data_IF_765147863587
#
_entry.id   IF_765147863587
#
_cell.length_a   1.000
_cell.length_b   1.000
_cell.length_c   1.000
_cell.angle_alpha   90.00
_cell.angle_beta   90.00
_cell.angle_gamma   90.00
#
_symmetry.space_group_name_H-M   'P 1'
#
loop_
_entity.id
_entity.type
_entity.pdbx_description
1 polymer ?
#
# COMPACT_ATOMS: atom_id res chain seq x y z
N UNK A 1 1.15 35.04 68.64
CA UNK A 1 2.14 34.84 67.36
C UNK A 1 1.83 33.57 66.66
N UNK A 2 1.22 33.11 65.96
CA UNK A 2 0.82 32.15 65.61
C UNK A 2 1.01 31.49 64.19
N UNK A 3 1.96 30.52 64.18
CA UNK A 3 2.84 30.01 63.59
C UNK A 3 1.70 29.09 62.24
N UNK A 4 1.60 30.12 61.17
CA UNK A 4 1.01 29.26 59.66
C UNK A 4 1.61 28.84 59.36
N UNK A 5 1.28 27.22 60.03
CA UNK A 5 1.76 26.37 59.09
C UNK A 5 1.61 25.74 57.56
N UNK A 6 2.40 25.79 56.74
CA UNK A 6 2.66 25.55 55.38
C UNK A 6 1.87 23.90 54.99
N UNK A 7 0.41 24.00 54.76
CA UNK A 7 -0.09 22.74 54.27
C UNK A 7 -0.19 22.15 52.87
N UNK A 8 0.87 21.11 53.17
CA UNK A 8 1.14 20.48 51.79
C UNK A 8 -0.38 20.27 51.01
N UNK A 9 -0.62 20.62 49.95
CA UNK A 9 -1.66 20.05 49.17
C UNK A 9 -1.59 18.71 48.19
N UNK A 10 -1.78 17.88 49.02
CA UNK A 10 -1.64 16.62 48.40
C UNK A 10 -2.41 17.04 46.54
N UNK A 11 -1.79 16.16 46.06
CA UNK A 11 -2.05 15.79 44.24
C UNK A 11 -3.28 14.98 44.30
N UNK A 12 -4.55 16.21 43.87
CA UNK A 12 -5.79 15.53 43.77
C UNK A 12 -5.94 14.82 42.47
N UNK A 13 -5.23 13.37 42.37
CA UNK A 13 -5.63 12.79 40.79
C UNK A 13 -7.08 13.51 40.70
N UNK A 14 -7.46 13.97 39.26
CA UNK A 14 -9.25 14.41 38.91
C UNK A 14 -9.61 12.76 38.39
N UNK A 15 -10.65 11.78 39.67
CA UNK A 15 -11.02 10.91 39.41
C UNK A 15 -12.36 11.01 38.24
N UNK A 16 -12.04 11.64 36.64
CA UNK A 16 -12.72 11.41 35.96
C UNK A 16 -12.64 11.11 34.61
N UNK A 17 -11.68 10.09 34.52
CA UNK A 17 -11.15 9.28 33.16
C UNK A 17 -10.74 7.68 33.93
N UNK A 18 -11.66 6.90 34.25
CA UNK A 18 -11.44 5.78 34.48
C UNK A 18 -11.55 4.61 33.46
N UNK A 19 -9.89 4.98 32.77
CA UNK A 19 -9.33 3.84 32.19
C UNK A 19 -8.13 4.19 33.02
N UNK A 20 -8.04 2.60 33.50
CA UNK A 20 -6.62 2.29 34.30
C UNK A 20 -5.70 2.86 33.75
N UNK A 21 -4.88 3.52 34.02
CA UNK A 21 -3.96 3.73 34.30
C UNK A 21 -2.71 2.74 34.87
N UNK A 22 -3.03 1.63 34.28
CA UNK A 22 -2.04 0.84 34.96
C UNK A 22 -0.70 0.98 34.18
N UNK A 23 -0.22 0.78 35.13
CA UNK A 23 1.80 0.89 34.34
C UNK A 23 2.14 -0.27 34.09
N UNK A 24 2.36 -1.25 33.14
CA UNK A 24 2.86 -2.32 32.84
C UNK A 24 4.20 -2.31 33.29
N UNK A 25 4.36 -3.58 34.02
CA UNK A 25 5.77 -4.21 34.52
C UNK A 25 7.00 -4.66 33.08
N UNK A 26 7.85 -4.41 33.49
CA UNK A 26 8.62 -4.77 32.49
C UNK A 26 8.86 -6.09 31.59
N UNK A 27 7.87 -7.04 32.03
CA UNK A 27 7.57 -8.45 31.72
C UNK A 27 6.67 -8.16 31.09
N UNK A 28 5.40 -7.81 31.85
CA UNK A 28 4.52 -7.09 30.39
C UNK A 28 4.31 -6.21 29.28
N UNK A 29 5.40 -5.34 29.44
CA UNK A 29 5.52 -4.71 28.54
C UNK A 29 6.35 -5.36 27.24
N UNK A 30 7.11 -6.14 27.42
CA UNK A 30 8.08 -7.22 26.49
C UNK A 30 6.69 -7.95 25.99
N UNK A 31 6.15 -8.69 27.01
CA UNK A 31 4.95 -9.52 25.88
C UNK A 31 3.82 -9.04 25.17
N UNK A 32 3.96 -7.35 25.56
CA UNK A 32 2.82 -6.81 24.45
C UNK A 32 3.57 -6.63 23.51
N UNK A 33 5.04 -5.82 23.37
CA UNK A 33 5.42 -5.38 22.34
C UNK A 33 5.47 -6.67 21.54
N UNK A 34 6.02 -7.87 21.86
CA UNK A 34 6.35 -8.81 21.33
C UNK A 34 5.12 -9.75 20.85
N UNK A 35 4.18 -9.43 21.18
CA UNK A 35 2.84 -9.96 20.61
C UNK A 35 2.09 -8.62 19.17
N UNK A 36 2.42 -7.34 19.57
CA UNK A 36 1.64 -6.35 18.87
C UNK A 36 3.01 -7.18 17.58
N UNK A 37 4.63 -7.22 17.37
CA UNK A 37 5.43 -7.59 16.72
C UNK A 37 4.29 -9.08 16.01
N UNK A 38 4.03 -9.45 16.79
CA UNK A 38 3.90 -10.98 16.01
C UNK A 38 2.20 -10.95 15.11
N UNK A 39 1.16 -9.87 15.60
CA UNK A 39 0.19 -9.58 14.81
C UNK A 39 0.17 -8.51 13.87
N UNK A 40 1.16 -7.68 13.85
CA UNK A 40 1.90 -6.87 12.99
C UNK A 40 2.15 -7.94 11.52
N UNK A 41 3.51 -8.95 11.93
CA UNK A 41 3.70 -9.82 11.29
C UNK A 41 2.67 -10.79 10.21
N UNK A 42 1.68 -11.14 11.36
CA UNK A 42 1.06 -11.82 10.68
C UNK A 42 -0.40 -10.75 9.48
N UNK A 43 -0.51 -9.86 10.18
CA UNK A 43 -1.26 -9.07 9.41
C UNK A 43 -0.82 -8.16 8.20
N UNK A 44 0.98 -7.97 8.20
CA UNK A 44 1.26 -7.50 6.88
C UNK A 44 1.50 -9.05 5.82
N UNK A 45 1.27 -10.32 6.18
CA UNK A 45 1.67 -11.22 5.63
C UNK A 45 0.09 -11.15 4.63
N UNK A 46 -1.32 -10.81 5.46
CA UNK A 46 -2.32 -11.09 4.94
C UNK A 46 -2.60 -9.49 3.68
N UNK A 47 -2.19 -8.41 4.77
CA UNK A 47 -2.47 -7.05 3.17
C UNK A 47 -1.26 -8.18 2.13
N UNK A 48 0.07 -7.80 2.11
CA UNK A 48 0.77 -8.40 1.08
C UNK A 48 0.20 -9.27 0.37
N UNK A 49 -0.82 -10.57 0.74
CA UNK A 49 -1.63 -11.29 -0.03
C UNK A 49 -2.74 -11.16 -0.93
N UNK A 50 -3.53 -10.09 -0.33
CA UNK A 50 -4.24 -9.10 -0.50
C UNK A 50 -4.31 -8.26 -1.64
N UNK A 51 -3.08 -7.75 -1.63
CA UNK A 51 -2.48 -6.84 -2.92
C UNK A 51 -2.21 -7.98 -3.54
N UNK A 52 -1.56 -8.99 -4.12
CA UNK A 52 -0.98 -9.70 -4.80
C UNK A 52 -2.02 -10.38 -5.28
N UNK A 53 -3.30 -10.66 -4.74
CA UNK A 53 -4.52 -11.50 -5.21
C UNK A 53 -5.31 -10.02 -6.33
N UNK A 54 -5.61 -8.93 -5.56
CA UNK A 54 -5.87 -7.77 -6.42
C UNK A 54 -5.47 -7.31 -7.16
N UNK A 55 -4.01 -7.62 -7.73
CA UNK A 55 -3.04 -7.19 -8.79
C UNK A 55 -3.04 -8.37 -9.96
N UNK A 56 -3.19 -9.86 -9.64
CA UNK A 56 -3.10 -10.77 -10.60
C UNK A 56 -4.35 -10.86 -10.89
N UNK A 57 -5.60 -10.22 -10.23
CA UNK A 57 -6.70 -10.41 -11.05
C UNK A 57 -7.02 -9.13 -11.81
N UNK A 58 -6.41 -7.94 -11.61
CA UNK A 58 -6.67 -6.73 -12.45
C UNK A 58 -5.14 -7.17 -13.85
N UNK A 59 -4.47 -8.03 -13.59
CA UNK A 59 -3.16 -8.35 -14.81
C UNK A 59 -4.09 -9.32 -15.64
N UNK A 60 -4.55 -10.33 -14.79
CA UNK A 60 -5.14 -11.05 -15.84
C UNK A 60 -6.50 -10.57 -16.43
N UNK A 61 -7.06 -9.87 -15.99
CA UNK A 61 -8.00 -8.74 -16.80
C UNK A 61 -7.52 -8.17 -18.25
N UNK A 62 -5.90 -7.53 -17.76
CA UNK A 62 -5.68 -6.94 -19.15
C UNK A 62 -4.65 -7.67 -20.28
N UNK A 63 -4.58 -8.91 -19.55
CA UNK A 63 -4.04 -10.12 -20.64
C UNK A 63 -5.47 -10.30 -21.51
N UNK A 64 -6.83 -10.83 -20.96
CA UNK A 64 -7.79 -11.27 -21.01
C UNK A 64 -8.72 -9.93 -22.17
N UNK A 65 -8.31 -8.67 -22.06
CA UNK A 65 -8.36 -7.29 -22.97
C UNK A 65 -7.48 -7.82 -24.29
N UNK A 66 -6.26 -8.00 -23.98
CA UNK A 66 -5.06 -8.10 -25.13
C UNK A 66 -5.25 -9.37 -25.96
N UNK A 67 -6.15 -10.40 -25.46
CA UNK A 67 -6.14 -11.28 -26.35
C UNK A 67 -7.52 -11.61 -27.36
N UNK A 68 -8.36 -10.24 -26.49
CA UNK A 68 -10.13 -9.92 -27.28
C UNK A 68 -9.62 -9.10 -28.24
N UNK A 69 -9.78 -9.67 -29.66
CA UNK A 69 -10.19 -8.32 -30.60
C UNK A 69 -11.29 -7.21 -31.11
N UNK A 70 -11.68 -7.28 -29.56
CA UNK A 70 -13.26 -6.36 -29.89
C UNK A 70 -12.86 -5.03 -29.61
N UNK A 71 -11.55 -4.63 -28.89
CA UNK A 71 -11.45 -3.48 -28.18
C UNK A 71 -12.01 -2.90 -27.34
N UNK A 72 -13.29 -3.09 -26.93
CA UNK A 72 -14.29 -2.83 -26.18
C UNK A 72 -13.76 -2.89 -24.21
N UNK A 73 -13.85 -1.97 -24.06
CA UNK A 73 -13.95 -2.08 -22.33
C UNK A 73 -13.96 -2.89 -21.30
N UNK A 74 -13.43 -3.98 -21.03
CA UNK A 74 -14.24 -5.17 -19.78
C UNK A 74 -15.41 -4.56 -18.83
N UNK A 75 -15.10 -3.28 -18.50
CA UNK A 75 -16.20 -2.49 -17.38
C UNK A 75 -17.53 -2.18 -18.26
N UNK A 76 -17.40 -2.68 -19.80
CA UNK A 76 -18.39 -1.80 -20.59
C UNK A 76 -19.79 -2.94 -20.29
N UNK A 77 -19.81 -4.23 -19.67
CA UNK A 77 -20.61 -4.73 -19.59
C UNK A 77 -21.13 -4.79 -18.34
N UNK A 78 -20.56 -3.69 -17.23
CA UNK A 78 -20.94 -3.37 -16.11
C UNK A 78 -22.05 -2.05 -16.06
N UNK A 79 -21.49 -1.51 -17.58
CA UNK A 79 -22.80 -0.08 -17.68
C UNK A 79 -23.17 -0.13 -19.31
N UNK A 80 -24.41 -0.34 -18.72
CA UNK A 80 -25.41 -0.21 -20.46
C UNK A 80 -25.37 0.60 -20.66
N UNK A 81 -25.13 1.80 -20.50
CA UNK A 81 -25.11 3.37 -21.52
C UNK A 81 -23.94 3.51 -22.04
N UNK A 82 -22.71 2.85 -21.98
CA UNK A 82 -21.18 2.79 -22.75
C UNK A 82 -21.60 2.86 -24.25
N UNK A 83 -21.42 3.78 -24.71
CA UNK A 83 -21.25 4.06 -25.92
C UNK A 83 -20.60 3.22 -27.12
N UNK A 84 -20.98 3.00 -27.56
CA UNK A 84 -19.89 1.73 -29.14
C UNK A 84 -19.43 2.83 -29.90
N UNK A 85 -18.38 3.51 -29.18
CA UNK A 85 -17.15 4.12 -29.43
C UNK A 85 -15.80 3.23 -30.58
N UNK A 86 -15.72 4.48 -31.46
CA UNK A 86 -14.05 3.46 -32.62
C UNK A 86 -13.10 3.14 -31.10
N UNK A 87 -12.59 2.09 -31.11
CA UNK A 87 -11.79 1.72 -29.97
C UNK A 87 -10.45 2.10 -29.80
N UNK A 88 -9.40 2.88 -28.97
CA UNK A 88 -8.64 3.53 -28.57
C UNK A 88 -7.34 3.51 -29.41
N UNK A 89 -7.38 4.52 -29.88
CA UNK A 89 -5.55 3.78 -30.78
C UNK A 89 -4.34 3.58 -30.04
N UNK A 90 -3.79 3.32 -30.65
CA UNK A 90 -2.58 2.56 -29.80
C UNK A 90 -2.79 1.82 -28.56
N UNK A 91 -4.33 1.39 -28.10
CA UNK A 91 -4.32 0.53 -26.96
C UNK A 91 -4.01 -0.81 -26.79
N UNK A 92 -3.08 -1.57 -27.50
CA UNK A 92 -2.21 -2.72 -27.35
C UNK A 92 -0.83 -2.13 -26.93
N UNK A 93 -0.49 -0.89 -26.85
CA UNK A 93 0.81 -0.56 -26.53
C UNK A 93 0.21 -0.10 -24.89
N UNK A 94 -0.87 0.36 -24.73
CA UNK A 94 -1.27 1.05 -23.48
C UNK A 94 -1.43 -0.13 -22.75
N UNK A 95 -1.72 -1.15 -23.17
CA UNK A 95 -2.15 -2.66 -22.11
C UNK A 95 -1.00 -3.37 -21.97
N UNK A 96 0.02 -3.40 -22.79
CA UNK A 96 1.67 -3.51 -22.67
C UNK A 96 1.84 -3.14 -21.61
N UNK A 97 1.89 -1.97 -21.52
CA UNK A 97 2.15 -0.75 -20.57
C UNK A 97 1.81 -1.21 -19.03
N UNK A 98 0.32 -1.16 -19.39
CA UNK A 98 -0.48 -1.51 -18.03
C UNK A 98 0.14 -2.66 -17.73
N UNK A 99 0.06 -4.01 -17.80
CA UNK A 99 0.96 -5.49 -18.14
C UNK A 99 2.34 -5.19 -17.13
N UNK A 100 3.04 -4.45 -17.70
CA UNK A 100 4.52 -4.36 -17.17
C UNK A 100 4.75 -3.36 -16.04
N UNK A 101 3.50 -2.77 -15.79
CA UNK A 101 3.12 -1.96 -14.28
C UNK A 101 2.80 -2.68 -13.37
N UNK A 102 1.79 -3.74 -14.04
CA UNK A 102 1.65 -4.52 -13.01
C UNK A 102 2.18 -5.55 -12.38
N UNK A 103 3.21 -5.70 -13.46
CA UNK A 103 3.86 -6.89 -13.24
C UNK A 103 4.99 -6.19 -11.75
N UNK A 104 5.43 -4.76 -12.08
CA UNK A 104 6.20 -4.44 -11.36
C UNK A 104 5.44 -4.00 -10.08
N UNK A 105 4.15 -3.92 -9.84
CA UNK A 105 3.62 -3.89 -8.36
C UNK A 105 3.69 -5.13 -7.79
N UNK A 106 3.34 -6.15 -8.52
CA UNK A 106 3.22 -7.25 -8.06
C UNK A 106 4.81 -7.50 -7.44
N UNK A 107 6.05 -7.30 -8.12
CA UNK A 107 7.30 -7.55 -7.55
C UNK A 107 7.60 -6.50 -6.43
N UNK A 108 6.84 -5.27 -6.58
CA UNK A 108 7.17 -4.53 -5.06
C UNK A 108 6.44 -5.35 -4.18
N UNK A 109 5.08 -6.24 -3.77
CA UNK A 109 4.32 -6.52 -3.02
C UNK A 109 4.72 -7.86 -2.77
N UNK A 110 5.95 -8.49 -3.71
CA UNK A 110 6.51 -9.81 -2.77
C UNK A 110 7.60 -9.41 -1.64
N UNK A 111 7.22 -10.59 -0.66
CA UNK A 111 8.32 -10.91 0.57
C UNK A 111 9.59 -10.67 -0.15
N UNK A 112 10.98 -9.94 0.45
CA UNK A 112 12.25 -10.19 -0.23
C UNK A 112 12.72 -11.12 0.08
N UNK A 113 12.20 -11.95 0.89
CA UNK A 113 12.93 -13.49 1.28
C UNK A 113 12.68 -14.79 0.20
N UNK A 114 11.19 -13.85 -0.78
CA UNK A 114 10.78 -14.42 -2.11
C UNK A 114 11.68 -15.11 -2.98
N UNK A 115 11.99 -16.22 -3.63
CA UNK A 115 13.00 -16.76 -4.45
C UNK A 115 12.23 -15.85 -6.05
N UNK A 116 11.47 -15.51 -6.22
CA UNK A 116 11.20 -14.86 -7.63
C UNK A 116 11.95 -13.29 -7.40
N UNK A 117 11.35 -12.55 -6.44
CA UNK A 117 12.07 -11.02 -6.30
C UNK A 117 13.32 -11.04 -6.05
N UNK A 118 14.07 -12.12 -5.53
CA UNK A 118 15.47 -12.19 -5.45
C UNK A 118 16.06 -12.79 -6.73
N UNK A 119 16.09 -13.80 -7.35
CA UNK A 119 15.84 -14.01 -8.82
C UNK A 119 16.08 -12.28 -9.74
N UNK A 120 14.75 -11.98 -9.58
CA UNK A 120 14.93 -10.87 -10.51
C UNK A 120 15.93 -9.82 -10.09
N UNK A 121 16.47 -9.79 -8.95
CA UNK A 121 17.19 -8.93 -8.69
C UNK A 121 18.77 -9.28 -8.56
N UNK A 122 18.80 -10.04 -8.68
CA UNK A 122 20.42 -10.98 -9.13
C UNK A 122 20.51 -10.61 -10.38
N UNK A 123 19.42 -10.37 -11.75
CA UNK A 123 19.92 -10.34 -12.81
C UNK A 123 20.01 -8.78 -13.05
N UNK A 124 21.27 -8.07 -13.72
CA UNK A 124 21.16 -7.02 -14.03
C UNK A 124 20.75 -6.53 -15.36
N UNK A 125 19.41 -5.65 -15.17
CA UNK A 125 18.39 -5.20 -15.79
C UNK A 125 19.38 -4.66 -17.04
N UNK A 126 19.69 -5.18 -18.37
CA UNK A 126 20.29 -4.59 -19.70
C UNK A 126 20.12 -3.44 -19.60
N UNK A 127 18.92 -2.73 -19.02
CA UNK A 127 18.39 -1.03 -19.27
C UNK A 127 18.76 -0.28 -18.77
N UNK A 128 19.33 -0.37 -17.65
CA UNK A 128 19.65 0.01 -16.26
C UNK A 128 18.44 0.35 -15.34
N UNK A 129 17.67 0.21 -15.62
CA UNK A 129 16.07 0.65 -14.91
C UNK A 129 15.93 -0.56 -14.05
N UNK A 130 16.19 0.16 -12.79
CA UNK A 130 16.66 -0.49 -11.08
C UNK A 130 14.73 -1.42 -10.92
N UNK A 131 15.12 -2.13 -10.74
CA UNK A 131 13.95 -3.05 -10.62
C UNK A 131 13.93 -3.59 -9.18
N UNK A 132 12.66 -2.76 -8.04
CA UNK A 132 12.18 -2.15 -8.62
C UNK A 132 11.88 -1.05 -9.33
N UNK A 133 11.06 -0.08 -10.19
CA UNK A 133 10.84 0.60 -10.88
C UNK A 133 10.99 2.20 -9.84
N UNK A 134 11.87 3.00 -9.88
CA UNK A 134 12.03 3.95 -9.18
C UNK A 134 11.07 4.80 -9.06
N UNK A 135 9.88 5.68 -7.88
CA UNK A 135 8.81 6.40 -7.83
C UNK A 135 8.39 7.01 -8.31
N UNK A 136 8.98 7.88 -9.56
CA UNK A 136 8.44 8.91 -10.19
C UNK A 136 8.14 8.58 -11.30
N UNK A 137 8.46 7.20 -11.91
CA UNK A 137 8.10 6.44 -13.22
C UNK A 137 6.32 5.59 -12.81
N UNK A 138 6.90 5.03 -11.49
CA UNK A 138 5.83 4.47 -11.35
C UNK A 138 4.42 5.23 -10.87
N UNK A 139 4.94 6.32 -10.76
CA UNK A 139 3.89 7.24 -10.62
C UNK A 139 2.96 8.35 -12.09
N UNK A 140 3.66 8.77 -12.67
CA UNK A 140 3.34 8.93 -13.97
C UNK A 140 3.14 7.72 -15.04
N UNK A 141 4.25 6.74 -15.46
CA UNK A 141 3.46 5.83 -16.55
C UNK A 141 2.02 5.59 -16.42
N UNK A 142 1.53 5.45 -15.48
CA UNK A 142 -0.19 4.26 -15.24
C UNK A 142 -0.94 5.57 -15.60
N UNK A 143 -0.41 7.21 -15.65
CA UNK A 143 -1.35 8.43 -15.83
C UNK A 143 -1.36 8.34 -17.45
N UNK A 144 -0.43 8.25 -17.80
CA UNK A 144 -0.36 8.01 -19.49
C UNK A 144 -1.71 7.45 -20.24
N UNK A 145 -1.87 6.12 -20.25
CA UNK A 145 -3.45 5.64 -20.78
C UNK A 145 -4.65 6.62 -20.37
N UNK A 146 -5.12 6.68 -19.32
CA UNK A 146 -6.25 7.86 -18.85
C UNK A 146 -6.24 9.35 -19.63
N UNK A 147 -5.07 9.77 -19.11
CA UNK A 147 -4.69 10.87 -20.39
C UNK A 147 -5.05 11.07 -20.97
N UNK A 148 -4.33 10.09 -22.30
CA UNK A 148 -4.70 9.92 -23.70
C UNK A 148 -6.23 9.41 -23.98
N UNK A 149 -6.68 8.88 -23.02
CA UNK A 149 -7.96 8.43 -23.47
C UNK A 149 -9.09 9.66 -23.05
N UNK A 150 -8.57 10.17 -22.28
CA UNK A 150 -9.55 11.47 -21.68
C UNK A 150 -9.21 12.45 -23.18
N UNK A 151 -8.24 13.13 -23.67
CA UNK A 151 -7.80 13.80 -24.63
C UNK A 151 -8.37 13.14 -25.68
N UNK A 152 -8.70 12.38 -26.24
CA UNK A 152 -9.34 11.81 -27.18
C UNK A 152 -10.44 11.48 -26.93
N UNK A 153 -11.51 12.05 -25.82
CA UNK A 153 -12.77 12.11 -25.71
C UNK A 153 -13.20 10.95 -25.58
N UNK A 154 -12.79 10.00 -25.22
CA UNK A 154 -13.21 8.28 -25.12
C UNK A 154 -14.45 8.22 -24.11
N UNK A 155 -15.01 7.83 -23.64
CA UNK A 155 -16.39 7.19 -23.39
C UNK A 155 -15.44 7.46 -21.44
N UNK A 156 -16.35 7.64 -20.30
CA UNK A 156 -16.32 7.76 -18.84
C UNK A 156 -15.72 6.73 -18.69
N UNK A 157 -16.20 5.54 -18.88
CA UNK A 157 -15.70 3.61 -19.03
C UNK A 157 -14.52 3.73 -19.81
N UNK A 158 -14.40 3.82 -20.35
CA UNK A 158 -12.89 3.73 -21.17
C UNK A 158 -11.53 4.71 -20.29
N UNK A 159 -12.30 6.09 -20.18
CA UNK A 159 -11.00 6.60 -18.99
C UNK A 159 -10.93 5.56 -17.97
N UNK A 160 -12.03 5.18 -17.16
CA UNK A 160 -12.08 4.60 -15.78
C UNK A 160 -11.20 3.37 -16.07
N UNK A 161 -11.45 2.31 -17.02
CA UNK A 161 -10.53 1.28 -17.68
C UNK A 161 -9.14 1.76 -17.61
N UNK A 162 -8.66 2.30 -18.41
CA UNK A 162 -7.64 3.11 -18.30
C UNK A 162 -6.94 3.61 -16.66
N UNK A 163 -7.65 4.10 -15.94
CA UNK A 163 -7.10 4.01 -14.74
C UNK A 163 -6.95 3.36 -13.59
N UNK A 164 -7.72 1.89 -13.89
CA UNK A 164 -7.33 0.99 -13.07
C UNK A 164 -5.34 0.73 -11.94
N UNK A 165 -4.90 0.80 -13.47
CA UNK A 165 -3.40 0.54 -12.77
C UNK A 165 -3.21 2.02 -12.19
N UNK A 166 -3.14 2.37 -12.22
CA UNK A 166 -2.96 4.26 -11.44
C UNK A 166 -3.22 3.70 -10.08
N UNK A 167 -4.83 3.71 -9.97
CA UNK A 167 -5.46 3.31 -9.04
C UNK A 167 -5.04 2.68 -7.64
N UNK A 168 -4.71 1.36 -8.72
CA UNK A 168 -4.18 0.28 -7.93
C UNK A 168 -2.51 0.44 -7.71
N UNK A 169 -1.47 1.30 -8.53
CA UNK A 169 -0.48 2.15 -7.88
C UNK A 169 -0.39 2.75 -6.68
N UNK A 170 -1.36 3.63 -6.53
CA UNK A 170 -2.06 4.33 -5.36
C UNK A 170 -2.06 3.68 -3.83
N UNK A 171 -3.30 2.64 -4.33
CA UNK A 171 -3.17 1.49 -3.43
C UNK A 171 -2.14 0.75 -3.25
N UNK A 172 -1.51 0.00 -3.51
CA UNK A 172 -0.18 -0.27 -3.10
C UNK A 172 0.62 0.19 -2.12
N UNK A 173 1.10 1.80 -2.69
CA UNK A 173 1.42 2.57 -2.00
C UNK A 173 1.16 3.06 -0.77
N UNK A 174 -0.45 3.07 -0.52
CA UNK A 174 -0.83 3.73 0.66
C UNK A 174 -0.57 2.69 1.51
N UNK A 175 -1.06 1.52 1.16
CA UNK A 175 -0.92 -0.31 2.20
C UNK A 175 0.79 -0.29 2.61
N UNK A 176 1.48 -0.04 1.53
CA UNK A 176 3.06 -0.49 1.98
C UNK A 176 3.39 1.17 3.03
N UNK A 177 2.90 1.83 2.55
CA UNK A 177 3.00 3.17 3.31
C UNK A 177 2.31 2.53 5.13
N UNK A 178 1.38 2.38 5.19
CA UNK A 178 1.09 1.70 6.15
C UNK A 178 1.58 0.81 7.13
N UNK A 179 2.19 -0.76 6.77
CA UNK A 179 3.17 -1.27 6.87
C UNK A 179 4.23 -0.89 7.21
N UNK A 180 4.65 0.07 6.43
CA UNK A 180 6.21 0.58 7.65
C UNK A 180 5.98 1.54 8.32
N UNK A 181 4.44 2.49 8.67
CA UNK A 181 4.47 3.24 9.76
C UNK A 181 4.03 2.19 11.14
N UNK A 182 3.49 1.10 10.55
CA UNK A 182 3.27 -0.01 11.44
C UNK A 182 4.57 -0.48 12.51
N UNK A 183 5.54 -0.82 11.59
CA UNK A 183 6.73 -1.26 11.85
C UNK A 183 7.48 -0.33 12.40
N UNK A 184 7.54 0.80 12.16
CA UNK A 184 7.84 1.94 12.86
C UNK A 184 7.52 2.60 14.26
N UNK A 185 6.02 2.41 14.82
CA UNK A 185 5.69 2.74 15.51
C UNK A 185 6.19 1.62 16.74
N UNK A 186 5.91 0.45 16.34
CA UNK A 186 6.29 -1.00 17.22
C UNK A 186 7.72 -0.85 17.55
N UNK A 187 8.80 -0.53 16.43
CA UNK A 187 10.53 0.18 17.01
C UNK A 187 10.47 1.72 18.03
N UNK A 188 9.73 2.40 17.73
CA UNK A 188 10.03 3.42 18.86
C UNK A 188 9.62 3.07 19.86
N UNK A 189 8.50 2.42 20.12
CA UNK A 189 7.82 1.52 21.49
C UNK A 189 9.02 0.91 22.10
N UNK A 190 9.72 0.04 21.15
CA UNK A 190 11.18 -0.69 21.83
C UNK A 190 12.12 0.25 22.04
N UNK A 191 12.63 1.50 21.44
CA UNK A 191 12.92 2.42 21.83
C UNK A 191 12.85 3.16 23.17
N UNK A 192 12.09 3.36 23.64
CA UNK A 192 11.03 4.17 25.08
C UNK A 192 11.44 3.38 25.91
N UNK A 193 11.50 1.52 25.81
CA UNK A 193 11.71 0.73 26.76
C UNK A 193 12.75 0.76 27.19
N UNK A 194 14.25 1.00 26.23
CA UNK A 194 15.32 1.36 26.28
C UNK A 194 15.92 2.62 27.31
N UNK A 195 15.07 3.67 27.69
CA UNK A 195 15.16 4.76 27.77
C UNK A 195 14.98 4.93 29.20
N UNK A 196 13.74 4.55 29.92
CA UNK A 196 13.05 3.91 30.50
C UNK A 196 14.30 3.17 31.39
N UNK A 197 14.73 2.28 30.99
CA UNK A 197 15.77 1.45 31.65
C UNK A 197 17.04 2.19 32.41
N UNK A 198 17.31 3.25 31.36
CA UNK A 198 18.89 4.15 31.92
C UNK A 198 18.51 4.83 33.31
N UNK A 199 17.49 5.39 33.56
CA UNK A 199 16.77 6.54 34.30
C UNK A 199 17.35 5.98 35.83
#
# INVERSE_FOLDING_TARGET
>A
MITAVRQRIPFRFSEDDEQDEHVLDEQEQEQVIDRLRQESASSNEMYSLGLQAVIGLSLLLHVLYMLRSSGESPLAVLFQNASLRSPMPLASVFTLLQILIHCNLGLNTLPLHNRLRRAVQRYPSPTQLPVPISHPLSVFAPALAPLYAFLMGQDWVDVLWWSTAGCLTFLVAAVLKWMREEEQEIAELEKLRYDARGA
#
